data_IF_107292441850
#
_entry.id   IF_107292441850
#
_cell.length_a   1.000
_cell.length_b   1.000
_cell.length_c   1.000
_cell.angle_alpha   90.00
_cell.angle_beta   90.00
_cell.angle_gamma   90.00
#
_symmetry.space_group_name_H-M   'P 1'
#
loop_
_entity.id
_entity.type
_entity.pdbx_description
1 polymer ?
#
# COMPACT_ATOMS: atom_id res chain seq x y z
N UNK A 1 18.98 -3.05 -3.53
CA UNK A 1 19.06 -1.67 -3.26
C UNK A 1 19.98 -0.93 -4.25
N UNK A 2 21.39 -0.96 -4.13
CA UNK A 2 22.18 -0.53 -4.55
C UNK A 2 22.12 -0.20 -6.18
N UNK A 3 21.33 -1.19 -6.87
CA UNK A 3 21.35 -1.09 -8.20
C UNK A 3 20.30 0.18 -8.83
N UNK A 4 19.46 0.40 -7.62
CA UNK A 4 17.87 1.27 -7.98
C UNK A 4 18.86 2.62 -7.60
N UNK A 5 19.80 3.08 -6.52
CA UNK A 5 19.98 3.95 -6.40
C UNK A 5 21.27 4.50 -7.07
N UNK A 6 21.97 3.75 -8.20
CA UNK A 6 22.84 4.06 -9.33
C UNK A 6 22.02 4.46 -10.25
N UNK A 7 20.53 3.71 -10.50
CA UNK A 7 20.03 4.65 -11.46
C UNK A 7 19.22 6.00 -10.89
N UNK A 8 19.27 5.86 -9.99
CA UNK A 8 18.33 7.24 -9.09
C UNK A 8 19.72 8.35 -9.25
N UNK A 9 21.04 7.54 -9.28
CA UNK A 9 22.08 8.75 -8.71
C UNK A 9 22.03 10.13 -9.86
N UNK A 10 21.26 10.43 -10.91
CA UNK A 10 21.37 11.39 -11.49
C UNK A 10 20.09 12.63 -11.33
N UNK A 11 19.16 11.80 -10.18
CA UNK A 11 18.11 12.46 -9.98
C UNK A 11 18.13 13.61 -8.61
N UNK A 12 17.60 14.78 -8.49
CA UNK A 12 18.24 15.86 -7.51
C UNK A 12 16.83 15.68 -6.92
N UNK A 13 16.40 14.98 -6.50
CA UNK A 13 15.16 14.64 -5.18
C UNK A 13 15.77 13.90 -4.49
N UNK A 14 15.57 13.97 -3.18
CA UNK A 14 16.03 13.07 -1.95
C UNK A 14 16.00 11.84 -1.99
N UNK A 15 16.09 10.81 -1.05
CA UNK A 15 15.74 9.57 -1.19
C UNK A 15 15.72 9.29 0.13
N UNK A 16 14.50 8.32 0.55
CA UNK A 16 14.07 8.11 1.75
C UNK A 16 13.98 6.13 1.55
N UNK A 17 14.99 5.33 2.05
CA UNK A 17 14.89 3.83 2.16
C UNK A 17 15.09 2.90 3.23
N UNK A 18 13.83 2.03 3.70
CA UNK A 18 13.75 1.26 4.80
C UNK A 18 15.21 0.67 5.03
N UNK A 19 16.41 -0.17 4.29
CA UNK A 19 17.65 -0.20 4.44
C UNK A 19 18.81 0.99 4.87
N UNK A 20 18.67 2.34 4.24
CA UNK A 20 19.59 2.96 4.33
C UNK A 20 19.46 4.52 5.52
N UNK A 21 17.93 4.64 5.40
CA UNK A 21 17.23 5.37 5.75
C UNK A 21 17.31 6.88 4.67
N UNK A 22 17.19 7.92 5.34
CA UNK A 22 17.55 9.20 4.08
C UNK A 22 16.55 10.56 4.63
N UNK A 23 16.38 11.37 3.46
CA UNK A 23 15.35 12.15 3.44
C UNK A 23 14.03 12.00 4.06
N UNK A 24 13.54 12.99 5.08
CA UNK A 24 12.01 12.47 5.44
C UNK A 24 11.17 13.91 4.43
N UNK A 25 11.93 15.05 4.23
CA UNK A 25 11.11 16.71 3.80
C UNK A 25 11.65 16.20 2.20
N UNK A 26 10.65 17.20 1.78
CA UNK A 26 11.05 17.65 0.29
C UNK A 26 10.55 16.31 -1.00
N UNK A 27 10.75 17.09 -1.56
CA UNK A 27 10.50 15.76 -3.52
C UNK A 27 11.52 14.83 -3.28
N UNK A 28 10.97 13.45 -2.40
CA UNK A 28 11.48 12.25 -2.32
C UNK A 28 11.28 10.85 -3.27
N UNK A 29 11.93 10.41 -3.81
CA UNK A 29 11.97 8.77 -3.88
C UNK A 29 11.98 8.07 -2.33
N UNK A 30 11.00 7.28 -2.63
CA UNK A 30 10.65 6.12 -1.31
C UNK A 30 10.85 4.65 -1.52
N UNK A 31 11.72 4.08 -1.20
CA UNK A 31 12.28 2.84 -1.46
C UNK A 31 12.16 1.97 -0.64
N UNK A 32 11.08 0.62 -0.81
CA UNK A 32 11.39 -0.36 0.16
C UNK A 32 11.98 -1.27 -0.97
N UNK A 33 13.42 -1.89 -0.79
CA UNK A 33 14.14 -2.96 -1.68
C UNK A 33 13.43 -4.36 -1.74
N UNK A 34 13.08 -4.36 -0.75
CA UNK A 34 11.91 -5.64 -0.36
C UNK A 34 11.12 -6.09 0.68
N UNK A 35 10.04 -5.11 -0.26
CA UNK A 35 8.75 -5.23 0.67
C UNK A 35 8.34 -7.26 1.33
N UNK A 36 8.14 -7.59 2.00
CA UNK A 36 8.06 -8.74 2.58
C UNK A 36 9.22 -9.92 3.10
N UNK A 37 10.41 -9.19 3.20
CA UNK A 37 11.46 -9.49 3.89
C UNK A 37 11.02 -10.87 4.44
N UNK A 38 9.79 -11.38 5.42
CA UNK A 38 9.86 -12.03 5.59
C UNK A 38 9.71 -13.42 4.94
N UNK A 39 8.50 -12.99 3.96
CA UNK A 39 8.34 -14.12 2.98
C UNK A 39 9.54 -14.49 2.03
N UNK A 40 10.65 -13.24 1.76
CA UNK A 40 11.57 -13.56 0.90
C UNK A 40 12.17 -14.76 1.41
N UNK A 41 12.49 -14.43 2.62
CA UNK A 41 13.79 -15.29 3.24
C UNK A 41 13.30 -16.82 3.25
N UNK A 42 11.84 -16.86 3.78
CA UNK A 42 10.61 -18.33 3.58
C UNK A 42 10.86 -18.99 2.35
N UNK A 43 11.13 -17.92 1.19
CA UNK A 43 11.40 -18.38 -0.19
C UNK A 43 9.52 -18.70 -0.58
N UNK A 44 8.49 -17.81 -0.15
CA UNK A 44 7.02 -17.49 -0.48
C UNK A 44 7.23 -16.74 -1.21
N UNK A 45 6.76 -16.23 -2.33
CA UNK A 45 6.57 -15.83 -4.03
C UNK A 45 5.83 -14.64 -3.57
N UNK A 46 5.51 -14.13 -2.31
CA UNK A 46 4.78 -13.23 -2.07
C UNK A 46 5.48 -11.91 -1.90
N UNK A 47 6.20 -11.05 -2.02
CA UNK A 47 7.75 -9.82 -1.97
C UNK A 47 7.54 -9.71 -3.12
N UNK A 48 8.01 -7.75 -3.15
CA UNK A 48 7.93 -6.95 -3.76
C UNK A 48 9.15 -5.79 -4.11
N UNK A 49 9.88 -5.11 -4.95
CA UNK A 49 10.39 -3.97 -4.67
C UNK A 49 9.03 -2.89 -4.86
N UNK A 50 9.07 -1.97 -3.87
CA UNK A 50 8.27 -0.59 -3.82
C UNK A 50 9.36 0.81 -3.96
N UNK A 51 8.95 1.28 -5.13
CA UNK A 51 9.68 2.44 -5.35
C UNK A 51 7.95 3.43 -5.78
N UNK A 52 8.12 4.97 -4.78
CA UNK A 52 7.30 5.58 -4.59
C UNK A 52 7.50 7.33 -5.13
N UNK A 53 7.40 8.15 -5.41
CA UNK A 53 8.13 9.36 -5.45
C UNK A 53 6.93 10.53 -5.30
N UNK A 54 7.50 11.40 -4.25
CA UNK A 54 6.65 12.47 -3.59
C UNK A 54 7.33 13.47 -4.15
N UNK A 55 6.48 14.52 -4.82
CA UNK A 55 6.85 16.19 -5.45
C UNK A 55 5.70 16.87 -4.66
N UNK A 56 6.29 17.99 -4.64
CA UNK A 56 5.65 18.82 -3.96
C UNK A 56 4.69 18.47 -2.34
N UNK A 57 5.38 17.37 -2.21
CA UNK A 57 4.51 17.17 -0.69
C UNK A 57 3.49 15.59 -0.87
N UNK A 58 2.94 15.89 -2.42
CA UNK A 58 1.90 14.59 -2.79
C UNK A 58 2.91 13.55 -3.68
N UNK A 59 2.04 11.81 -3.01
CA UNK A 59 2.51 11.17 -3.97
C UNK A 59 2.31 11.00 -5.39
N UNK A 60 3.15 11.34 -6.20
CA UNK A 60 2.88 11.47 -7.84
C UNK A 60 3.24 10.06 -8.66
N UNK A 61 3.94 8.85 -8.39
CA UNK A 61 4.73 8.15 -9.00
C UNK A 61 4.61 7.03 -7.86
N UNK A 62 3.88 5.78 -8.58
CA UNK A 62 4.26 4.37 -7.69
C UNK A 62 4.79 3.37 -9.23
N UNK A 63 5.71 2.93 -8.09
CA UNK A 63 6.06 1.52 -9.30
C UNK A 63 6.34 0.50 -8.35
N UNK A 64 5.66 -0.81 -8.43
CA UNK A 64 5.68 -2.07 -7.91
C UNK A 64 5.89 -2.92 -8.93
N UNK A 65 7.54 -3.74 -8.54
CA UNK A 65 7.79 -5.10 -9.35
C UNK A 65 7.53 -6.52 -8.50
N UNK A 66 7.07 -7.62 -8.72
CA UNK A 66 6.84 -8.85 -8.22
C UNK A 66 8.00 -9.71 -8.90
N UNK A 67 9.15 -9.55 -8.73
CA UNK A 67 10.21 -10.38 -8.94
C UNK A 67 9.86 -11.88 -9.34
N UNK A 68 8.88 -12.66 -8.54
CA UNK A 68 8.54 -13.84 -9.19
C UNK A 68 7.47 -14.16 -10.44
N UNK A 69 6.88 -13.66 -10.36
CA UNK A 69 5.65 -13.58 -11.42
C UNK A 69 6.44 -12.26 -12.65
N UNK A 70 6.89 -11.73 -12.28
CA UNK A 70 8.12 -10.58 -13.58
C UNK A 70 6.62 -9.65 -13.63
N UNK A 71 5.52 -9.18 -12.80
CA UNK A 71 4.78 -8.26 -13.24
C UNK A 71 5.43 -7.01 -12.61
N UNK A 72 5.07 -5.69 -13.19
CA UNK A 72 5.46 -4.76 -12.82
C UNK A 72 3.90 -3.55 -12.94
N UNK A 73 4.20 -3.60 -11.86
CA UNK A 73 2.80 -2.13 -11.93
C UNK A 73 3.52 -0.86 -11.81
N UNK A 74 2.64 0.24 -12.27
CA UNK A 74 3.13 1.77 -12.53
C UNK A 74 2.16 2.57 -12.75
N UNK A 75 2.10 2.96 -11.93
CA UNK A 75 1.30 4.57 -12.06
C UNK A 75 1.69 5.78 -11.67
N UNK A 76 1.46 6.93 -12.94
CA UNK A 76 1.88 8.06 -12.48
C UNK A 76 -0.10 9.16 -12.02
N UNK A 77 0.40 10.27 -11.35
CA UNK A 77 -0.92 10.81 -11.46
C UNK A 77 -1.27 11.55 -12.46
N UNK A 78 -3.06 11.70 -12.88
CA UNK A 78 -3.37 11.93 -13.87
C UNK A 78 -3.27 11.12 -14.75
N UNK A 79 -2.30 10.05 -15.00
CA UNK A 79 -2.49 9.33 -16.05
C UNK A 79 -2.90 7.77 -16.40
N UNK A 80 -3.42 7.29 -15.06
CA UNK A 80 -3.52 5.83 -14.47
C UNK A 80 -2.86 4.70 -14.17
N UNK A 81 -3.51 3.80 -13.84
CA UNK A 81 -2.45 2.48 -13.22
C UNK A 81 -2.55 1.32 -14.32
N UNK A 82 -1.40 0.83 -13.95
CA UNK A 82 -0.83 -0.39 -15.40
C UNK A 82 -0.31 -1.63 -14.78
N UNK A 83 -0.19 -2.57 -14.89
CA UNK A 83 0.48 -3.95 -14.80
C UNK A 83 0.97 -4.28 -16.50
N UNK A 84 2.16 -4.60 -15.84
CA UNK A 84 2.72 -4.24 -17.75
C UNK A 84 1.92 -3.49 -18.53
N UNK A 85 1.32 -4.16 -19.52
CA UNK A 85 0.76 -3.03 -20.43
C UNK A 85 -0.70 -3.05 -20.70
N UNK A 86 -1.34 -3.36 -19.52
CA UNK A 86 -2.92 -3.18 -19.26
C UNK A 86 -3.34 -2.48 -18.24
N UNK A 87 -4.24 -1.64 -18.71
CA UNK A 87 -4.53 -1.12 -17.82
C UNK A 87 -5.42 -1.35 -16.65
N UNK A 88 -5.11 -0.85 -15.21
CA UNK A 88 -5.65 -1.15 -14.25
C UNK A 88 -6.94 -1.08 -13.68
N UNK A 89 -7.61 -1.31 -12.81
CA UNK A 89 -9.05 -0.60 -12.19
C UNK A 89 -9.13 -1.45 -11.08
N UNK A 90 -9.47 -0.64 -10.05
CA UNK A 90 -9.92 -1.87 -9.11
C UNK A 90 -11.69 -2.43 -8.93
N UNK A 91 -11.42 -3.42 -8.18
CA UNK A 91 -12.82 -3.78 -8.07
C UNK A 91 -13.89 -3.34 -8.02
N UNK A 92 -15.28 -3.92 -8.14
CA UNK A 92 -16.47 -3.33 -8.34
C UNK A 92 -17.60 -3.81 -7.13
N UNK A 93 -16.95 -4.63 -6.53
CA UNK A 93 -17.44 -5.11 -5.36
C UNK A 93 -18.38 -4.28 -4.09
N UNK A 94 -19.67 -4.07 -4.36
CA UNK A 94 -20.08 -3.02 -3.03
C UNK A 94 -21.02 -3.88 -2.06
N UNK A 95 -21.17 -5.27 -1.82
CA UNK A 95 -21.39 -5.78 -0.40
C UNK A 95 -20.17 -6.55 0.23
N UNK A 96 -20.13 -5.88 0.88
CA UNK A 96 -18.82 -6.22 2.62
C UNK A 96 -18.63 -7.72 2.91
N UNK A 97 -19.98 -8.39 2.29
CA UNK A 97 -19.69 -10.05 2.67
C UNK A 97 -18.74 -10.71 1.58
N UNK A 98 -18.71 -9.74 0.69
CA UNK A 98 -17.96 -10.76 -0.64
C UNK A 98 -16.40 -9.98 -0.85
N UNK A 99 -16.23 -8.78 0.29
CA UNK A 99 -14.96 -8.60 -0.09
C UNK A 99 -13.61 -8.91 0.42
N UNK A 100 -12.69 -9.28 -0.25
CA UNK A 100 -11.57 -9.67 -0.30
C UNK A 100 -10.71 -8.41 0.78
N UNK A 101 -10.60 -8.54 2.22
CA UNK A 101 -9.52 -6.99 2.41
C UNK A 101 -8.55 -7.44 3.30
N UNK A 102 -7.29 -7.21 2.98
CA UNK A 102 -6.04 -7.23 2.86
C UNK A 102 -5.71 -6.60 4.61
N UNK A 103 -4.83 -6.35 5.44
CA UNK A 103 -4.75 -6.49 6.76
C UNK A 103 -3.10 -6.51 6.94
N UNK A 104 -2.49 -5.36 7.24
CA UNK A 104 -1.52 -5.35 7.93
C UNK A 104 -1.11 -4.32 9.25
N UNK A 105 0.42 -4.72 9.68
CA UNK A 105 0.53 -3.84 11.00
C UNK A 105 2.14 -3.85 11.00
N UNK A 106 1.90 -2.54 11.92
CA UNK A 106 3.83 -2.17 12.13
C UNK A 106 4.05 -3.07 13.18
N UNK A 107 5.12 -3.35 13.70
CA UNK A 107 5.95 -3.93 14.30
C UNK A 107 5.55 -3.58 16.27
N UNK A 108 5.28 -2.38 16.73
CA UNK A 108 4.81 -2.11 17.95
C UNK A 108 3.76 -2.96 18.16
N UNK A 109 3.95 -2.98 19.61
CA UNK A 109 2.61 -3.90 20.23
C UNK A 109 1.27 -3.32 19.90
N UNK A 110 0.69 -2.03 20.41
CA UNK A 110 -0.08 -1.25 20.14
C UNK A 110 -0.84 -1.60 18.70
N UNK A 111 0.21 -1.71 17.45
CA UNK A 111 -0.05 -2.13 15.98
C UNK A 111 -0.53 -2.85 16.11
N UNK A 112 -0.03 -3.93 16.67
CA UNK A 112 -0.34 -5.14 16.42
C UNK A 112 -1.62 -5.91 17.13
N UNK A 113 -2.34 -4.77 18.43
CA UNK A 113 -3.05 -4.68 19.46
C UNK A 113 -4.29 -4.53 18.17
N UNK A 114 -4.31 -3.14 17.74
CA UNK A 114 -5.32 -2.73 16.57
C UNK A 114 -5.94 -3.64 15.46
N UNK A 115 -4.52 -4.00 14.58
CA UNK A 115 -4.28 -5.10 13.68
C UNK A 115 -5.59 -6.41 14.42
N UNK A 116 -5.09 -6.87 15.31
CA UNK A 116 -5.87 -7.78 15.96
C UNK A 116 -7.40 -7.85 16.04
N UNK A 117 -7.49 -6.71 16.33
CA UNK A 117 -9.12 -5.94 16.75
C UNK A 117 -10.05 -5.63 15.38
N UNK A 118 -9.22 -5.25 14.47
CA UNK A 118 -9.88 -5.24 13.18
C UNK A 118 -9.40 -6.58 12.56
N UNK A 119 -9.01 -7.17 12.42
CA UNK A 119 -9.11 -8.65 11.99
C UNK A 119 -10.07 -9.32 12.25
N UNK A 120 -10.57 -9.27 13.67
CA UNK A 120 -11.47 -10.43 14.16
C UNK A 120 -12.48 -9.56 13.72
N UNK A 121 -13.40 -7.98 13.26
CA UNK A 121 -14.32 -7.51 12.99
C UNK A 121 -14.37 -8.09 11.63
N UNK A 122 -13.70 -7.98 10.97
CA UNK A 122 -13.62 -8.38 9.61
C UNK A 122 -14.16 -9.67 9.07
N UNK A 123 -13.11 -10.89 10.04
CA UNK A 123 -13.40 -12.04 9.95
C UNK A 123 -14.94 -12.45 10.33
N UNK A 124 -15.96 -12.02 10.80
CA UNK A 124 -17.28 -12.08 10.72
C UNK A 124 -18.26 -11.36 9.57
N UNK A 125 -17.59 -10.26 8.94
CA UNK A 125 -18.36 -9.46 8.16
C UNK A 125 -17.84 -9.97 6.40
N UNK A 126 -16.55 -10.26 6.25
CA UNK A 126 -15.81 -10.50 5.12
C UNK A 126 -14.67 -11.51 5.26
N UNK A 127 -13.80 -11.24 3.85
CA UNK A 127 -12.68 -11.99 3.88
C UNK A 127 -11.44 -11.78 4.06
N UNK A 128 -10.68 -11.54 5.19
CA UNK A 128 -9.59 -10.86 5.54
C UNK A 128 -8.87 -11.99 4.74
N UNK A 129 -7.28 -11.09 4.83
CA UNK A 129 -5.78 -11.47 4.12
C UNK A 129 -5.24 -11.02 4.92
N UNK A 130 -4.05 -12.11 5.17
CA UNK A 130 -2.63 -10.72 5.66
C UNK A 130 -1.57 -11.88 4.84
N UNK A 131 -1.17 -11.23 3.49
CA UNK A 131 0.26 -11.86 2.84
C UNK A 131 1.23 -11.43 3.45
N UNK A 132 1.73 -10.70 4.04
CA UNK A 132 2.81 -10.22 4.98
C UNK A 132 4.24 -9.52 3.83
N UNK A 133 3.18 -8.54 2.70
CA UNK A 133 3.88 -8.16 1.86
C UNK A 133 3.21 -6.85 1.34
N UNK A 134 2.88 -5.99 1.71
CA UNK A 134 2.24 -4.41 1.71
C UNK A 134 2.45 -4.13 0.38
N UNK A 135 3.41 -3.71 -0.54
CA UNK A 135 3.36 -3.51 -1.68
C UNK A 135 2.40 -4.79 -2.89
N UNK A 136 2.50 -5.96 -2.40
CA UNK A 136 2.11 -6.75 -2.79
C UNK A 136 0.16 -6.59 -2.50
N UNK A 137 -0.14 -6.67 -1.16
CA UNK A 137 -1.32 -6.30 -0.97
C UNK A 137 -2.17 -5.57 -1.88
N UNK A 138 -1.48 -4.18 -1.78
CA UNK A 138 -2.03 -3.01 -2.49
C UNK A 138 -1.93 -2.87 -4.19
N UNK A 139 -0.89 -3.52 -4.77
CA UNK A 139 -0.81 -4.24 -6.39
C UNK A 139 -2.12 -5.00 -6.41
N UNK A 140 -2.52 -5.86 -5.69
CA UNK A 140 -3.63 -6.60 -5.78
C UNK A 140 -4.81 -6.06 -5.69
N UNK A 141 -5.25 -5.19 -4.63
CA UNK A 141 -6.31 -4.05 -4.57
C UNK A 141 -6.23 -2.91 -5.97
N UNK A 142 -4.99 -2.81 -6.20
CA UNK A 142 -5.18 -1.81 -7.72
C UNK A 142 -5.89 -2.32 -8.99
N UNK A 143 -5.52 -3.71 -8.95
CA UNK A 143 -5.64 -4.79 -10.06
C UNK A 143 -7.21 -5.30 -10.02
N UNK A 144 -8.11 -5.27 -8.34
CA UNK A 144 -9.41 -5.56 -8.59
C UNK A 144 -9.05 -6.92 -7.88
N UNK A 145 -8.15 -7.52 -7.73
CA UNK A 145 -8.15 -8.72 -7.06
C UNK A 145 -8.37 -9.24 -5.74
N UNK A 146 -7.97 -7.47 -4.97
CA UNK A 146 -8.98 -7.73 -3.71
C UNK A 146 -9.74 -6.60 -3.29
N UNK A 147 -10.46 -6.04 -2.60
CA UNK A 147 -11.38 -4.69 -2.59
C UNK A 147 -10.90 -3.66 -1.34
N UNK A 148 -10.23 -4.47 -0.16
CA UNK A 148 -9.44 -2.93 0.38
C UNK A 148 -7.96 -3.67 1.01
N UNK A 149 -7.49 -2.95 1.44
CA UNK A 149 -6.04 -2.78 2.05
C UNK A 149 -5.96 -2.09 3.85
N UNK A 150 -6.25 -2.32 4.89
CA UNK A 150 -6.27 -1.58 6.24
C UNK A 150 -5.05 -1.84 6.63
N UNK A 151 -4.35 -0.43 7.15
CA UNK A 151 -3.01 -0.51 7.91
C UNK A 151 -3.24 -0.36 9.24
N UNK A 152 -2.79 -0.46 10.13
CA UNK A 152 -2.17 -0.16 11.55
C UNK A 152 -0.69 0.11 11.72
N UNK A 153 -0.01 1.20 11.44
CA UNK A 153 1.04 1.86 11.93
C UNK A 153 2.62 1.13 11.02
N UNK A 154 2.38 0.83 9.57
CA UNK A 154 3.42 0.29 8.26
C UNK A 154 4.10 1.53 8.07
N UNK A 155 5.12 1.49 7.99
CA UNK A 155 6.16 2.38 7.39
C UNK A 155 6.17 3.27 6.19
N UNK A 156 5.99 4.82 5.19
CA UNK A 156 5.71 5.17 4.22
C UNK A 156 6.46 4.28 3.20
N UNK A 157 7.52 3.81 3.25
CA UNK A 157 8.10 3.03 1.72
C UNK A 157 7.72 1.55 1.51
N UNK A 158 6.57 1.37 2.50
CA UNK A 158 5.82 -0.20 2.25
C UNK A 158 4.26 0.06 1.64
N UNK A 159 4.06 1.13 1.69
CA UNK A 159 2.77 1.38 1.21
C UNK A 159 2.53 3.01 0.05
N UNK A 160 3.33 3.75 0.21
CA UNK A 160 3.82 4.87 -0.81
C UNK A 160 3.56 4.65 -2.28
N UNK A 161 4.21 3.86 -2.75
CA UNK A 161 3.90 3.23 -4.05
C UNK A 161 2.76 3.01 -4.64
N UNK A 162 1.79 2.27 -3.60
CA UNK A 162 0.79 1.33 -3.93
C UNK A 162 -0.41 2.18 -3.64
N UNK A 163 -0.28 3.37 -3.06
CA UNK A 163 -0.81 4.19 -2.42
C UNK A 163 -1.33 4.93 -3.87
N UNK A 164 -0.62 5.27 -5.00
CA UNK A 164 -0.90 5.96 -6.04
C UNK A 164 -1.37 5.06 -7.10
N UNK A 165 -0.78 3.92 -6.86
CA UNK A 165 -1.37 2.75 -7.82
C UNK A 165 -3.00 2.47 -7.82
N UNK A 166 -3.00 2.48 -6.37
CA UNK A 166 -4.97 2.41 -6.49
C UNK A 166 -5.56 3.50 -6.48
N UNK A 167 -5.18 4.57 -6.52
CA UNK A 167 -5.83 6.21 -6.67
C UNK A 167 -6.39 6.28 -7.84
N UNK A 168 -4.98 5.99 -8.96
CA UNK A 168 -4.78 6.23 -10.32
C UNK A 168 -5.61 5.13 -10.96
N UNK A 169 -6.16 3.58 -10.23
CA UNK A 169 -6.82 2.57 -10.61
C UNK A 169 -8.60 3.26 -10.44
N UNK A 170 -8.70 3.96 -9.63
CA UNK A 170 -9.87 4.53 -9.41
C UNK A 170 -10.53 4.35 -8.16
N UNK A 171 -9.39 4.08 -6.92
CA UNK A 171 -9.91 3.33 -5.84
C UNK A 171 -9.85 5.15 -4.89
N UNK A 172 -10.14 4.77 -3.32
CA UNK A 172 -10.16 5.50 -2.63
C UNK A 172 -9.20 5.39 -1.43
N UNK A 173 -8.32 6.61 -1.01
CA UNK A 173 -7.10 6.79 0.32
C UNK A 173 -8.00 7.56 1.06
N UNK A 174 -7.73 7.36 2.32
CA UNK A 174 -8.45 8.29 3.94
C UNK A 174 -7.39 7.68 4.72
N UNK A 175 -7.68 8.23 5.97
CA UNK A 175 -7.19 7.74 7.06
C UNK A 175 -8.57 6.99 7.90
N UNK A 176 -8.31 6.05 8.78
CA UNK A 176 -8.96 5.51 9.39
C UNK A 176 -10.48 6.71 10.29
N UNK A 177 -10.59 7.71 10.32
CA UNK A 177 -11.44 8.42 10.67
C UNK A 177 -12.34 8.69 9.00
N UNK A 178 -11.72 8.74 7.69
CA UNK A 178 -12.45 8.56 6.87
C UNK A 178 -11.69 10.27 6.32
N UNK A 179 -11.23 10.56 6.71
CA UNK A 179 -10.42 12.62 6.33
C UNK A 179 -9.05 11.76 5.40
N UNK A 180 -8.93 12.74 4.44
CA UNK A 180 -8.09 12.64 3.18
C UNK A 180 -6.58 12.34 3.83
N UNK A 181 -5.81 11.10 3.06
CA UNK A 181 -4.84 10.95 3.95
C UNK A 181 -3.39 12.33 3.59
N UNK A 182 -2.86 12.61 5.46
CA UNK A 182 -2.34 13.74 5.44
C UNK A 182 -0.51 13.59 5.01
N UNK A 183 -0.23 12.66 4.34
CA UNK A 183 0.70 12.33 3.90
C UNK A 183 1.70 11.59 5.34
N UNK A 184 1.63 11.44 6.30
CA UNK A 184 1.64 10.67 7.05
C UNK A 184 1.32 9.93 8.51
N UNK A 185 0.10 9.64 8.12
CA UNK A 185 -0.58 8.64 8.62
C UNK A 185 -0.19 7.48 8.42
N UNK A 186 -0.13 6.72 9.54
CA UNK A 186 0.27 5.07 9.30
C UNK A 186 -1.04 4.00 9.43
N UNK A 187 -2.23 4.74 9.98
CA UNK A 187 -3.42 4.22 10.20
C UNK A 187 -4.42 4.35 9.02
N UNK A 188 -4.26 3.86 7.64
CA UNK A 188 -4.78 3.81 6.73
C UNK A 188 -5.35 3.10 6.19
N UNK A 189 -6.95 3.27 5.67
CA UNK A 189 -7.55 2.56 4.95
C UNK A 189 -7.47 3.52 3.37
N UNK A 190 -7.25 1.91 2.30
CA UNK A 190 -7.14 1.76 0.88
C UNK A 190 -8.69 0.58 0.28
N UNK A 191 -9.10 1.53 -1.21
CA UNK A 191 -10.03 0.74 -1.14
C UNK A 191 -10.47 0.70 -2.51
N UNK A 192 -11.30 0.03 -2.86
CA UNK A 192 -12.01 0.33 -4.12
C UNK A 192 -13.16 1.39 -3.98
N UNK A 193 -13.20 2.03 -3.20
CA UNK A 193 -14.67 3.32 -2.99
C UNK A 193 -15.37 2.80 -2.74
N UNK A 194 -16.35 1.44 -3.26
CA UNK A 194 -17.85 1.26 -3.42
C UNK A 194 -17.88 0.75 -1.44
N UNK A 195 -16.73 -0.05 -0.44
CA UNK A 195 -16.96 -0.30 0.70
C UNK A 195 -16.23 0.72 1.69
N UNK A 196 -15.76 1.59 1.06
CA UNK A 196 -14.86 2.71 1.79
C UNK A 196 -16.08 2.89 3.27
N UNK A 197 -16.71 3.40 3.24
CA UNK A 197 -17.36 4.12 4.20
C UNK A 197 -17.83 2.77 5.41
N UNK A 198 -17.93 1.62 4.83
CA UNK A 198 -18.07 0.46 6.17
C UNK A 198 -16.50 0.08 6.37
N UNK A 199 -15.74 0.22 5.56
CA UNK A 199 -14.21 0.06 5.98
C UNK A 199 -13.89 0.69 7.19
N UNK A 200 -14.75 2.48 7.19
CA UNK A 200 -14.21 3.19 8.40
C UNK A 200 -15.42 3.32 9.55
N UNK A 201 -16.47 2.77 9.19
CA UNK A 201 -17.49 2.41 10.27
C UNK A 201 -16.95 1.02 11.17
N UNK A 202 -15.91 0.09 10.53
CA UNK A 202 -15.40 -1.10 11.13
C UNK A 202 -14.53 -0.50 12.14
N UNK A 203 -13.30 -0.04 11.66
CA UNK A 203 -12.40 0.31 12.16
C UNK A 203 -11.97 1.69 12.87
N UNK A 204 -12.70 3.09 12.80
CA UNK A 204 -12.82 4.33 13.16
C UNK A 204 -12.64 4.24 14.15
N UNK A 205 -13.07 3.83 15.39
CA UNK A 205 -13.03 3.88 16.66
C UNK A 205 -11.73 3.14 17.39
N UNK A 206 -10.80 2.15 16.50
CA UNK A 206 -9.49 1.74 16.86
C UNK A 206 -8.78 2.07 16.73
N UNK A 207 -8.62 3.38 15.77
CA UNK A 207 -7.35 4.62 15.76
C UNK A 207 -6.93 5.32 16.90
N UNK A 208 -6.02 5.76 17.45
CA UNK A 208 -5.66 6.40 18.23
C UNK A 208 -6.07 7.83 18.76
#
# INVERSE_FOLDING_TARGET
EAAIFEVLSGSSHGVLSEEAGGDTEGDLWIIDPVDGTTNFSRRLSLCAVSIGLRLGGQLSLGVIYHPVTEELYLAERGLGAWRNQQRLHVAATADPSLAVIFLTHGYAAEHRTRYGAALSRFAVTSYPRTLGSTAVELSFVAAGSGDAWICSGDELWDFAAGMVLVEEAGGRVSDWHGRDWDGQSTYTIVSNGAIHDFLIDTVGDLQP
#
